data_IF_710793062765
#
_entry.id   IF_710793062765
#
_cell.length_a   1.000
_cell.length_b   1.000
_cell.length_c   1.000
_cell.angle_alpha   90.00
_cell.angle_beta   90.00
_cell.angle_gamma   90.00
#
_symmetry.space_group_name_H-M   'P 1'
#
loop_
_entity.id
_entity.type
_entity.pdbx_description
1 polymer ?
#
# COMPACT_ATOMS: atom_id res chain seq x y z
N UNK A 1 -1.96 3.94 16.96
CA UNK A 1 -2.94 4.39 16.90
C UNK A 1 -4.22 3.85 17.97
N UNK A 2 -4.77 4.28 18.17
CA UNK A 2 -6.11 4.02 19.35
C UNK A 2 -7.37 3.17 18.77
N UNK A 3 -7.83 2.36 18.65
CA UNK A 3 -9.15 1.87 18.17
C UNK A 3 -10.11 2.06 19.32
N UNK A 4 -11.10 2.56 19.39
CA UNK A 4 -11.79 2.46 20.54
C UNK A 4 -12.87 1.50 20.46
N UNK A 5 -12.96 0.66 21.65
CA UNK A 5 -13.60 -0.50 21.93
C UNK A 5 -14.98 -0.79 21.28
N UNK A 6 -15.56 0.26 21.52
CA UNK A 6 -17.15 0.06 20.89
C UNK A 6 -17.03 0.29 19.50
N UNK A 7 -16.22 0.88 18.43
CA UNK A 7 -16.65 0.76 17.67
C UNK A 7 -15.89 -0.97 16.75
N UNK A 8 -14.98 -1.23 17.49
CA UNK A 8 -14.73 -2.51 17.23
C UNK A 8 -15.57 -3.95 17.26
N UNK A 9 -16.88 -3.22 17.74
CA UNK A 9 -17.83 -4.73 18.30
C UNK A 9 -18.33 -5.38 16.70
N UNK A 10 -18.51 -6.04 16.45
CA UNK A 10 -18.92 -6.91 15.28
C UNK A 10 -17.61 -6.92 14.29
N UNK A 11 -16.48 -6.94 14.18
CA UNK A 11 -15.32 -6.85 13.54
C UNK A 11 -14.55 -7.82 13.55
N UNK A 12 -14.64 -8.89 12.39
CA UNK A 12 -14.30 -10.16 12.11
C UNK A 12 -14.98 -11.20 13.54
N UNK A 13 -14.47 -11.75 14.28
CA UNK A 13 -14.39 -12.79 15.55
C UNK A 13 -15.10 -12.10 16.45
N UNK A 14 -14.82 -10.39 16.74
CA UNK A 14 -14.90 -9.67 18.37
C UNK A 14 -16.25 -9.37 18.01
N UNK A 15 -17.32 -10.00 19.41
CA UNK A 15 -18.22 -9.85 19.50
C UNK A 15 -18.85 -8.39 19.48
N UNK A 16 -19.96 -8.69 18.73
CA UNK A 16 -20.95 -7.28 19.06
C UNK A 16 -21.30 -6.38 19.99
N UNK A 17 -21.60 -7.22 21.29
CA UNK A 17 -21.44 -6.78 22.34
C UNK A 17 -20.13 -5.94 23.52
N UNK A 18 -20.59 -5.00 24.22
CA UNK A 18 -18.95 -4.24 24.65
C UNK A 18 -18.67 -5.55 25.40
N UNK A 19 -19.50 -5.98 26.81
CA UNK A 19 -19.31 -6.96 27.50
C UNK A 19 -18.61 -8.42 27.20
N UNK A 20 -19.17 -8.57 25.87
CA UNK A 20 -18.37 -10.00 25.17
C UNK A 20 -17.16 -9.77 24.63
N UNK A 21 -17.41 -8.22 24.08
CA UNK A 21 -16.01 -8.02 23.15
C UNK A 21 -14.31 -7.82 24.26
N UNK A 22 -15.03 -6.89 25.28
CA UNK A 22 -14.25 -7.37 26.75
C UNK A 22 -13.58 -8.48 26.85
N UNK A 23 -14.34 -9.54 27.41
CA UNK A 23 -14.05 -10.70 27.45
C UNK A 23 -13.49 -11.66 26.60
N UNK A 24 -13.70 -10.93 25.48
CA UNK A 24 -12.69 -11.53 24.17
C UNK A 24 -11.19 -10.65 23.80
N UNK A 25 -11.38 -9.56 24.38
CA UNK A 25 -10.17 -9.34 24.24
C UNK A 25 -8.91 -9.41 25.40
N UNK A 26 -9.64 -9.65 26.80
CA UNK A 26 -8.85 -10.20 27.58
C UNK A 26 -8.37 -11.76 27.47
N UNK A 27 -9.18 -12.61 26.64
CA UNK A 27 -8.85 -14.23 26.46
C UNK A 27 -8.04 -13.67 25.56
N UNK A 28 -7.72 -13.26 24.89
CA UNK A 28 -6.15 -12.64 23.22
C UNK A 28 -5.52 -12.23 24.28
N UNK A 29 -5.14 -12.01 25.77
CA UNK A 29 -4.32 -11.49 25.93
C UNK A 29 -4.17 -9.90 25.66
N UNK A 30 -4.96 -9.20 24.82
CA UNK A 30 -4.61 -7.84 24.35
C UNK A 30 -5.36 -6.92 25.60
N UNK A 31 -4.28 -5.63 25.41
CA UNK A 31 -4.88 -4.87 26.52
C UNK A 31 -5.42 -3.83 26.37
N UNK A 32 -6.48 -3.21 26.94
CA UNK A 32 -7.54 -2.59 27.31
C UNK A 32 -6.28 -1.12 27.76
N UNK A 33 -6.62 0.64 26.94
CA UNK A 33 -6.35 1.50 27.51
C UNK A 33 -7.47 2.55 27.96
N UNK A 34 -8.13 2.28 28.95
CA UNK A 34 -9.04 3.76 29.46
C UNK A 34 -8.61 5.03 29.37
N UNK A 35 -9.48 5.90 28.81
CA UNK A 35 -9.60 7.37 28.88
C UNK A 35 -9.94 8.35 30.18
N UNK A 36 -9.47 8.18 31.09
CA UNK A 36 -10.30 8.38 32.02
C UNK A 36 -10.35 10.46 31.87
N UNK A 37 -10.18 10.95 30.47
CA UNK A 37 -9.94 12.66 31.09
C UNK A 37 -11.75 12.70 30.06
N UNK A 38 -12.24 11.53 29.68
CA UNK A 38 -13.75 11.85 29.31
C UNK A 38 -14.48 10.80 30.35
N UNK A 39 -15.56 11.89 30.86
CA UNK A 39 -16.40 10.75 32.09
C UNK A 39 -17.18 9.78 31.96
N UNK A 40 -17.15 9.79 30.28
CA UNK A 40 -17.49 8.47 29.73
C UNK A 40 -16.63 7.08 29.75
N UNK A 41 -15.46 7.66 30.27
CA UNK A 41 -14.23 6.64 30.15
C UNK A 41 -14.72 5.56 29.22
N UNK A 42 -13.72 6.09 28.09
CA UNK A 42 -14.04 5.02 27.00
C UNK A 42 -13.07 4.22 27.09
N UNK A 43 -12.92 2.97 26.34
CA UNK A 43 -12.07 1.85 26.03
C UNK A 43 -11.43 1.88 25.06
N UNK A 44 -9.87 1.74 24.59
CA UNK A 44 -9.18 1.55 23.33
C UNK A 44 -8.62 0.23 23.51
N UNK A 45 -8.21 -0.28 22.84
CA UNK A 45 -6.79 -1.24 21.88
C UNK A 45 -6.48 -0.81 20.81
N UNK A 46 -5.15 -1.24 21.40
CA UNK A 46 -4.42 -0.71 19.47
C UNK A 46 -4.12 -1.60 18.79
N UNK A 47 -4.46 -1.09 17.05
CA UNK A 47 -4.62 -2.40 16.30
C UNK A 47 -3.69 -2.77 15.94
N UNK A 48 -2.56 -2.70 16.62
CA UNK A 48 -1.37 -4.05 16.27
C UNK A 48 -1.16 -4.68 17.29
N UNK A 49 -2.08 -4.62 18.26
CA UNK A 49 -2.38 -5.70 19.20
C UNK A 49 -3.30 -6.44 18.98
N UNK A 50 -4.60 -6.38 17.69
CA UNK A 50 -5.42 -7.04 17.49
C UNK A 50 -4.41 -8.32 16.55
N UNK A 51 -5.04 -9.46 16.47
CA UNK A 51 -5.00 -10.71 15.62
C UNK A 51 -4.99 -10.23 14.20
N UNK A 52 -4.17 -10.94 13.42
CA UNK A 52 -4.31 -10.13 11.95
C UNK A 52 -5.72 -10.60 10.95
N UNK A 53 -6.86 -11.22 11.23
CA UNK A 53 -7.74 -11.21 10.70
C UNK A 53 -8.05 -10.16 11.03
N UNK A 54 -8.66 -10.13 12.32
CA UNK A 54 -9.41 -8.37 13.10
C UNK A 54 -8.53 -7.29 12.77
N UNK A 55 -7.60 -7.37 12.29
CA UNK A 55 -7.05 -6.10 12.09
C UNK A 55 -6.87 -5.80 10.44
N UNK A 56 -6.91 -6.89 9.41
CA UNK A 56 -7.26 -6.73 8.29
C UNK A 56 -8.78 -6.39 7.93
N UNK A 57 -9.35 -6.40 9.05
CA UNK A 57 -11.38 -6.49 8.89
C UNK A 57 -11.51 -5.03 9.48
N UNK A 58 -10.48 -4.60 10.50
CA UNK A 58 -10.85 -2.71 10.76
C UNK A 58 -10.12 -2.63 9.69
N UNK A 59 -8.46 -2.47 8.78
CA UNK A 59 -8.40 -1.49 7.82
C UNK A 59 -9.87 -1.52 6.87
N UNK A 60 -9.91 -2.96 6.39
CA UNK A 60 -10.97 -2.92 4.94
C UNK A 60 -12.20 -1.88 4.99
N UNK A 61 -12.81 -2.06 6.30
CA UNK A 61 -13.93 -1.05 7.12
C UNK A 61 -13.74 0.17 7.07
N UNK A 62 -12.39 0.44 7.36
CA UNK A 62 -11.68 2.03 7.68
C UNK A 62 -11.86 2.95 5.97
N UNK A 63 -10.87 1.61 5.03
CA UNK A 63 -10.92 2.15 3.29
C UNK A 63 -12.58 2.50 2.91
N UNK A 64 -13.10 1.31 3.72
CA UNK A 64 -14.69 1.42 2.60
C UNK A 64 -15.14 2.60 3.03
N UNK A 65 -15.47 2.80 4.13
CA UNK A 65 -15.55 4.36 4.52
C UNK A 65 -15.17 5.64 3.78
N UNK A 66 -13.70 5.49 3.44
CA UNK A 66 -13.11 6.74 2.82
C UNK A 66 -13.39 6.27 0.80
N UNK A 67 -14.12 5.19 0.96
CA UNK A 67 -14.38 5.01 -0.12
C UNK A 67 -13.04 4.89 -1.17
N UNK A 68 -12.21 3.97 -0.72
CA UNK A 68 -10.85 3.86 -1.31
C UNK A 68 -10.64 2.59 -1.41
N UNK A 69 -10.60 1.44 -2.44
CA UNK A 69 -10.07 0.47 -2.76
C UNK A 69 -8.76 0.01 -1.90
N UNK A 70 -9.12 -1.03 -1.17
CA UNK A 70 -7.59 -1.30 -0.34
C UNK A 70 -6.89 -2.12 -0.82
N UNK A 71 -6.97 -2.36 -2.20
CA UNK A 71 -5.71 -3.00 -2.83
C UNK A 71 -5.03 -4.41 -2.80
N UNK A 72 -4.32 -4.38 -2.52
CA UNK A 72 -3.12 -6.11 -2.48
C UNK A 72 -2.69 -5.64 -0.87
N UNK A 73 -3.02 -7.00 -0.08
CA UNK A 73 -2.17 -6.90 0.95
C UNK A 73 -0.66 -7.49 0.97
N UNK A 74 0.32 -6.58 1.27
CA UNK A 74 1.65 -7.07 1.37
C UNK A 74 2.02 -7.66 2.94
N UNK A 75 2.06 -9.22 2.98
CA UNK A 75 2.01 -10.00 4.03
C UNK A 75 3.76 -9.57 4.59
N UNK A 76 5.19 -8.88 3.76
CA UNK A 76 6.28 -9.37 4.17
C UNK A 76 6.35 -7.86 4.72
N UNK A 77 5.56 -7.01 3.99
CA UNK A 77 5.95 -5.40 4.75
C UNK A 77 5.18 -5.02 6.07
N UNK A 78 4.13 -5.58 6.37
CA UNK A 78 3.56 -6.04 7.50
C UNK A 78 3.78 -6.95 8.50
N UNK A 79 4.84 -7.46 8.00
CA UNK A 79 5.56 -8.23 9.11
C UNK A 79 6.82 -7.19 9.80
N UNK A 80 7.19 -7.10 8.74
CA UNK A 80 8.87 -5.89 9.15
C UNK A 80 7.91 -4.63 9.94
N UNK A 81 6.64 -3.62 9.37
CA UNK A 81 6.09 -3.36 10.57
C UNK A 81 6.16 -3.67 12.16
N UNK A 82 5.24 -4.97 11.89
CA UNK A 82 5.22 -5.39 13.26
C UNK A 82 6.38 -5.33 14.12
N UNK A 83 7.67 -5.99 13.41
CA UNK A 83 9.03 -5.97 14.20
C UNK A 83 9.27 -4.56 14.63
N UNK A 84 8.77 -3.64 13.98
CA UNK A 84 9.57 -2.23 14.58
C UNK A 84 8.76 -2.19 16.48
N UNK A 85 9.76 -0.76 16.68
CA UNK A 85 9.57 -0.55 18.26
C UNK A 85 7.56 0.26 18.05
N UNK A 86 7.37 0.23 19.24
CA UNK A 86 6.26 0.55 19.47
C UNK A 86 5.59 2.50 18.92
N UNK A 87 6.86 2.55 19.74
CA UNK A 87 6.93 4.52 19.23
C UNK A 87 6.48 4.82 17.62
N UNK A 88 7.77 3.83 16.73
CA UNK A 88 8.00 3.73 15.65
C UNK A 88 6.40 3.54 14.37
N UNK A 89 5.72 1.96 15.31
CA UNK A 89 4.29 2.12 14.46
C UNK A 89 3.29 2.70 14.47
N UNK A 90 3.68 3.35 16.28
CA UNK A 90 2.50 4.82 16.50
C UNK A 90 3.07 5.54 15.54
N UNK A 91 3.89 6.32 15.22
CA UNK A 91 3.97 7.45 14.40
C UNK A 91 3.60 7.13 12.80
N UNK A 92 4.17 6.06 12.27
CA UNK A 92 3.65 5.29 11.24
C UNK A 92 1.91 4.85 10.40
N UNK A 93 1.45 4.71 11.60
CA UNK A 93 0.24 4.48 11.73
C UNK A 93 -0.87 5.89 11.57
N UNK A 94 -0.04 6.83 12.65
CA UNK A 94 -0.96 7.80 12.71
C UNK A 94 -1.15 8.53 11.04
N UNK A 95 0.66 8.81 10.61
CA UNK A 95 0.96 8.89 9.13
C UNK A 95 -0.20 8.45 8.01
N UNK A 96 -0.47 7.29 8.11
CA UNK A 96 -1.71 6.45 7.06
C UNK A 96 -2.61 6.66 7.50
N UNK A 97 -3.28 6.65 8.75
CA UNK A 97 -4.73 7.59 8.93
C UNK A 97 -4.75 8.85 8.12
N UNK A 98 -3.88 9.84 7.68
CA UNK A 98 -4.04 11.11 7.60
C UNK A 98 -3.73 10.91 5.88
N UNK A 99 -2.73 10.26 5.31
CA UNK A 99 -2.73 9.56 4.42
C UNK A 99 -3.82 9.30 3.45
N UNK A 100 -4.62 8.33 4.34
CA UNK A 100 -5.81 7.97 3.68
C UNK A 100 -6.51 8.96 3.30
N UNK A 101 -7.18 9.65 4.27
CA UNK A 101 -7.81 10.77 4.43
C UNK A 101 -7.46 12.08 2.76
N UNK A 102 -5.56 12.10 3.03
CA UNK A 102 -5.87 13.18 1.69
C UNK A 102 -5.73 12.59 0.34
N UNK A 103 -5.45 10.98 0.40
CA UNK A 103 -5.95 10.61 -0.87
C UNK A 103 -7.58 10.45 -1.28
N UNK A 104 -8.35 10.18 0.14
CA UNK A 104 -9.96 9.94 -0.47
C UNK A 104 -10.27 11.39 -0.71
N UNK A 105 -9.65 12.51 -0.43
CA UNK A 105 -9.80 14.60 -0.84
C UNK A 105 -9.75 14.11 -2.46
N UNK A 106 -8.96 13.20 -2.60
CA UNK A 106 -8.66 13.55 -4.38
C UNK A 106 -7.78 14.26 -4.49
N UNK A 107 -7.57 14.88 -5.84
CA UNK A 107 -7.43 16.08 -6.61
C UNK A 107 -7.57 17.81 -6.77
N UNK A 108 -8.87 17.42 -6.35
CA UNK A 108 -10.04 18.68 -6.44
C UNK A 108 -10.11 19.35 -5.28
N UNK A 109 -9.73 18.99 -4.36
CA UNK A 109 -10.00 19.77 -3.05
C UNK A 109 -8.72 20.22 -3.02
N UNK A 110 -8.51 21.93 -3.07
CA UNK A 110 -7.47 22.84 -2.53
C UNK A 110 -6.59 22.33 -1.39
N UNK A 111 -5.12 23.11 -1.11
CA UNK A 111 -4.65 22.49 -0.44
C UNK A 111 -5.07 23.04 1.20
N UNK A 112 -5.47 24.44 0.88
CA UNK A 112 -6.00 25.22 2.36
C UNK A 112 -7.19 24.44 2.95
N UNK A 113 -7.99 23.86 2.03
CA UNK A 113 -9.20 22.60 3.02
C UNK A 113 -8.92 21.72 3.28
N UNK A 114 -7.63 20.76 2.37
CA UNK A 114 -6.69 19.75 3.22
C UNK A 114 -6.52 19.84 4.50
N UNK A 115 -5.45 20.98 4.54
CA UNK A 115 -5.11 21.31 6.07
C UNK A 115 -5.86 21.63 6.94
N UNK A 116 -7.21 22.07 6.64
CA UNK A 116 -8.23 22.02 7.65
C UNK A 116 -9.15 20.62 7.88
N UNK A 117 -9.34 19.76 6.89
CA UNK A 117 -10.05 18.69 7.04
C UNK A 117 -9.24 17.87 8.18
N UNK A 118 -7.73 18.17 7.74
CA UNK A 118 -6.72 17.19 8.40
C UNK A 118 -6.59 17.29 9.96
N UNK A 119 -6.31 19.22 9.94
CA UNK A 119 -6.40 19.25 11.09
C UNK A 119 -7.67 19.35 12.33
N UNK A 120 -8.32 19.51 11.69
CA UNK A 120 -9.70 19.31 12.46
C UNK A 120 -9.85 17.72 12.84
N UNK A 121 -9.51 16.95 12.05
CA UNK A 121 -9.69 15.42 12.33
C UNK A 121 -8.21 14.84 13.19
N UNK A 122 -7.30 15.50 13.00
CA UNK A 122 -6.24 14.91 13.60
C UNK A 122 -5.32 16.00 14.64
N UNK A 123 -5.66 17.22 14.65
CA UNK A 123 -4.83 18.19 15.08
C UNK A 123 -3.59 18.57 14.52
N UNK A 124 -3.27 20.11 14.97
CA UNK A 124 -2.18 20.71 14.21
C UNK A 124 -0.48 20.07 14.15
N UNK A 125 -0.80 19.56 15.69
CA UNK A 125 0.81 18.96 16.19
C UNK A 125 1.32 18.53 15.09
N UNK A 126 2.56 18.72 14.03
CA UNK A 126 3.28 17.53 12.84
C UNK A 126 2.43 17.64 11.89
N UNK A 127 1.67 18.28 11.75
CA UNK A 127 0.67 18.08 10.37
C UNK A 127 0.74 19.74 9.50
N UNK A 128 2.01 19.98 9.10
CA UNK A 128 2.40 21.14 7.75
C UNK A 128 1.82 20.73 6.55
N UNK A 129 1.67 21.41 6.06
CA UNK A 129 1.61 21.65 3.95
C UNK A 129 2.82 20.53 3.85
N UNK A 130 3.74 21.20 3.87
CA UNK A 130 5.06 20.61 3.75
C UNK A 130 5.38 18.45 4.01
N UNK A 131 5.01 18.56 5.11
CA UNK A 131 5.00 16.81 5.76
C UNK A 131 3.91 16.58 5.20
N UNK A 132 2.24 16.96 5.27
CA UNK A 132 1.49 16.54 4.47
C UNK A 132 1.84 16.34 2.83
N UNK A 133 2.62 16.59 2.37
CA UNK A 133 3.22 16.53 0.70
C UNK A 133 4.17 15.19 1.21
N UNK A 134 4.79 15.00 1.85
CA UNK A 134 5.86 14.16 1.79
C UNK A 134 5.36 12.93 2.21
N UNK A 135 3.94 12.92 2.74
CA UNK A 135 3.44 11.80 3.25
C UNK A 135 2.89 10.96 2.24
N UNK A 136 2.15 12.16 1.19
CA UNK A 136 1.51 11.30 -0.36
C UNK A 136 2.30 10.86 -0.81
N UNK A 137 3.54 11.91 -0.99
CA UNK A 137 4.89 11.38 -2.00
C UNK A 137 5.53 10.08 -1.46
N UNK A 138 5.53 9.82 0.02
CA UNK A 138 5.69 8.49 0.37
C UNK A 138 4.96 7.10 -0.01
N UNK A 139 3.35 7.52 0.04
CA UNK A 139 2.49 6.67 -0.18
C UNK A 139 2.56 6.45 -1.66
N UNK A 140 2.74 7.10 -2.77
CA UNK A 140 2.52 7.46 -4.27
C UNK A 140 2.83 5.72 -4.80
N UNK A 141 1.75 5.46 -5.43
CA UNK A 141 1.42 4.23 -6.19
C UNK A 141 1.88 2.99 -4.99
N UNK A 142 1.48 2.86 -3.95
CA UNK A 142 1.24 2.05 -2.85
C UNK A 142 -0.43 1.97 -2.52
N UNK A 143 -0.64 0.70 -2.75
CA UNK A 143 -1.67 0.44 -2.23
C UNK A 143 -2.40 0.74 -0.67
N UNK A 144 -3.22 1.54 -0.75
CA UNK A 144 -4.04 1.68 0.91
C UNK A 144 -3.87 1.33 2.03
N UNK A 145 -4.00 -0.05 1.88
CA UNK A 145 -3.92 -1.15 2.98
C UNK A 145 -2.69 -1.15 3.33
N UNK A 146 -1.40 -1.20 2.92
CA UNK A 146 -0.08 -1.10 2.84
C UNK A 146 0.32 0.28 3.68
N UNK A 147 -0.61 1.24 3.42
CA UNK A 147 0.33 3.09 3.84
C UNK A 147 1.08 2.87 5.25
N UNK A 148 0.25 2.16 6.08
CA UNK A 148 1.10 2.00 7.47
C UNK A 148 2.47 1.41 7.82
N UNK A 149 2.69 0.64 6.80
CA UNK A 149 4.21 0.04 6.27
C UNK A 149 4.91 0.69 5.87
N UNK A 150 4.65 1.54 4.90
CA UNK A 150 5.29 2.00 3.80
C UNK A 150 5.64 3.39 4.08
N UNK A 151 5.10 3.74 5.77
CA UNK A 151 5.99 4.98 6.54
C UNK A 151 6.28 4.60 7.69
N UNK A 152 6.53 3.41 7.54
CA UNK A 152 8.11 3.50 8.54
C UNK A 152 9.00 4.33 8.22
N UNK A 153 9.77 5.06 9.07
CA UNK A 153 10.50 6.41 8.97
C UNK A 153 11.78 5.48 7.94
N UNK A 154 12.50 4.48 8.28
CA UNK A 154 13.39 4.04 7.21
C UNK A 154 12.58 2.94 6.29
N UNK A 155 11.22 3.15 5.68
CA UNK A 155 11.12 2.39 4.75
C UNK A 155 11.35 2.56 3.35
N UNK A 156 12.85 2.23 2.70
CA UNK A 156 12.78 2.22 0.87
C UNK A 156 12.20 1.21 0.62
N UNK A 157 10.76 2.15 0.46
CA UNK A 157 9.63 1.33 -0.44
C UNK A 157 9.84 0.98 -2.19
N UNK A 158 9.81 -0.59 -1.81
CA UNK A 158 9.17 -1.41 -3.21
C UNK A 158 8.08 -0.44 -3.69
N UNK A 159 8.47 0.60 -4.65
CA UNK A 159 7.84 1.31 -5.32
C UNK A 159 6.74 0.65 -5.85
N UNK A 160 5.22 0.49 -5.71
CA UNK A 160 5.04 -0.35 -6.46
C UNK A 160 4.12 0.61 -7.59
N UNK A 161 5.09 -0.02 -8.80
CA UNK A 161 4.48 0.54 -10.03
C UNK A 161 3.30 0.49 -10.35
N UNK A 162 2.72 1.84 -11.11
CA UNK A 162 1.45 1.49 -11.95
C UNK A 162 1.29 0.44 -12.87
N UNK A 163 -0.41 -0.03 -12.52
CA UNK A 163 -0.52 -1.22 -13.50
C UNK A 163 -0.07 -1.33 -14.71
N UNK A 164 0.79 -2.25 -14.73
CA UNK A 164 1.48 -2.84 -15.90
C UNK A 164 1.14 -3.58 -17.05
N UNK A 165 -0.13 -4.04 -17.12
CA UNK A 165 -1.05 -4.72 -17.39
C UNK A 165 -1.22 -4.16 -19.10
N UNK A 166 -1.19 -3.04 -19.08
CA UNK A 166 -1.31 -2.79 -20.80
C UNK A 166 -0.20 -2.96 -21.93
N UNK A 167 0.75 -2.04 -21.20
CA UNK A 167 2.07 -2.25 -21.58
C UNK A 167 2.76 -3.78 -21.68
N UNK A 168 2.49 -4.62 -20.55
CA UNK A 168 2.89 -5.49 -20.35
C UNK A 168 2.26 -6.81 -21.53
N UNK A 169 1.00 -6.85 -21.66
CA UNK A 169 0.06 -7.13 -22.21
C UNK A 169 0.35 -7.31 -23.75
N UNK A 170 0.94 -6.27 -24.42
CA UNK A 170 0.95 -5.95 -26.07
C UNK A 170 2.27 -6.24 -25.98
N UNK A 171 3.67 -6.28 -24.75
CA UNK A 171 4.18 -6.91 -25.44
C UNK A 171 4.44 -8.35 -25.43
N UNK A 172 4.08 -8.86 -24.65
CA UNK A 172 3.51 -10.14 -24.88
C UNK A 172 2.97 -10.69 -25.83
N UNK A 173 1.61 -9.57 -26.23
CA UNK A 173 1.48 -10.41 -27.47
C UNK A 173 2.13 -10.24 -28.62
N UNK A 174 2.73 -9.03 -28.90
CA UNK A 174 4.23 -8.75 -29.40
C UNK A 174 5.14 -9.96 -29.77
N UNK A 175 5.97 -10.58 -28.56
CA UNK A 175 6.71 -11.17 -28.95
C UNK A 175 5.92 -13.24 -29.58
N UNK A 176 4.95 -12.98 -29.01
CA UNK A 176 4.13 -13.93 -29.18
C UNK A 176 3.93 -14.07 -31.07
N UNK A 177 3.53 -13.06 -31.30
CA UNK A 177 3.51 -12.93 -32.77
C UNK A 177 4.30 -12.79 -33.71
N UNK A 178 5.31 -12.14 -33.04
CA UNK A 178 7.00 -12.07 -33.75
C UNK A 178 7.79 -13.39 -34.14
N UNK A 179 8.34 -14.35 -33.00
CA UNK A 179 8.48 -15.43 -32.95
C UNK A 179 9.91 -15.37 -32.56
N UNK A 180 10.39 -16.79 -32.12
CA UNK A 180 12.03 -16.56 -31.11
C UNK A 180 12.66 -15.77 -31.67
N UNK A 181 13.20 -15.42 -33.19
CA UNK A 181 14.40 -14.50 -33.48
C UNK A 181 14.24 -13.35 -33.33
N UNK A 182 12.87 -12.62 -33.06
CA UNK A 182 12.71 -11.73 -32.65
C UNK A 182 13.49 -10.64 -31.73
N UNK A 183 14.48 -9.43 -31.50
CA UNK A 183 14.77 -8.60 -30.82
C UNK A 183 14.46 -8.31 -29.56
N UNK A 184 14.33 -8.57 -28.94
CA UNK A 184 13.79 -8.40 -27.63
C UNK A 184 13.70 -6.73 -27.53
N UNK A 185 14.51 -5.94 -27.96
CA UNK A 185 15.08 -4.61 -27.70
C UNK A 185 14.29 -4.21 -28.41
N UNK A 186 13.69 -4.60 -29.66
CA UNK A 186 12.64 -3.94 -31.11
C UNK A 186 11.33 -4.05 -30.30
N UNK A 187 11.13 -4.90 -29.96
CA UNK A 187 9.84 -5.27 -29.17
C UNK A 187 9.31 -4.32 -28.00
N UNK A 188 10.39 -4.10 -27.17
CA UNK A 188 10.36 -3.02 -26.13
C UNK A 188 10.11 -1.94 -26.83
N UNK A 189 10.90 -1.63 -27.89
CA UNK A 189 10.86 -0.10 -28.61
C UNK A 189 9.27 0.26 -28.65
N UNK A 190 8.75 -1.07 -29.42
CA UNK A 190 7.30 -0.39 -30.20
C UNK A 190 6.41 -0.38 -28.93
N UNK A 191 6.85 -1.14 -27.62
CA UNK A 191 5.73 -1.35 -26.58
C UNK A 191 6.18 0.61 -25.98
N UNK A 192 7.56 1.05 -26.57
CA UNK A 192 7.11 2.28 -25.65
C UNK A 192 6.38 3.19 -26.40
N UNK A 193 6.74 3.23 -27.78
CA UNK A 193 5.81 4.53 -29.01
C UNK A 193 4.66 4.40 -28.97
N UNK A 194 4.22 2.92 -28.66
CA UNK A 194 2.43 2.37 -28.53
C UNK A 194 1.95 2.89 -27.23
N UNK A 195 2.78 3.01 -26.11
CA UNK A 195 2.22 3.30 -24.94
C UNK A 195 2.73 5.01 -24.61
N UNK A 196 4.13 5.58 -25.45
CA UNK A 196 3.61 7.26 -25.68
C UNK A 196 2.40 7.75 -26.47
N UNK A 197 1.35 7.08 -27.18
CA UNK A 197 0.69 7.36 -27.87
C UNK A 197 -0.49 7.22 -26.89
N UNK A 198 -0.88 5.89 -26.05
CA UNK A 198 -1.86 5.81 -25.36
C UNK A 198 -1.74 6.13 -24.21
N UNK A 199 -0.89 6.88 -23.45
CA UNK A 199 -0.36 7.65 -22.43
C UNK A 199 -0.25 6.26 -21.24
N UNK A 200 0.44 5.41 -21.64
CA UNK A 200 0.96 4.34 -20.56
C UNK A 200 1.98 4.28 -20.07
N UNK A 201 2.26 4.39 -18.85
CA UNK A 201 3.43 4.39 -18.02
C UNK A 201 4.30 3.04 -18.72
N UNK A 202 5.60 3.11 -19.26
CA UNK A 202 6.28 1.86 -20.23
C UNK A 202 7.58 2.19 -19.25
N UNK A 203 7.71 0.86 -18.48
CA UNK A 203 8.88 0.54 -17.28
C UNK A 203 10.43 0.67 -18.39
N UNK A 204 11.35 0.64 -17.61
CA UNK A 204 12.48 0.46 -18.55
C UNK A 204 12.89 -0.77 -19.05
N UNK A 205 13.92 -0.65 -19.63
CA UNK A 205 14.68 -2.48 -20.67
C UNK A 205 14.86 -3.03 -19.18
N UNK A 206 15.64 -3.04 -18.36
CA UNK A 206 15.97 -4.32 -17.02
C UNK A 206 15.03 -3.84 -16.71
N UNK A 207 13.97 -3.06 -16.34
CA UNK A 207 12.92 -3.81 -15.54
C UNK A 207 12.23 -4.66 -16.16
N UNK A 208 11.57 -4.31 -17.34
CA UNK A 208 10.91 -5.92 -18.39
C UNK A 208 11.54 -6.64 -18.03
N UNK A 209 13.16 -6.60 -18.32
CA UNK A 209 13.75 -8.28 -18.47
C UNK A 209 13.90 -9.03 -17.10
N UNK A 210 14.01 -7.55 -15.85
CA UNK A 210 13.78 -8.87 -14.80
C UNK A 210 12.52 -9.18 -14.29
N UNK A 211 11.74 -8.79 -14.87
CA UNK A 211 10.08 -9.52 -14.90
C UNK A 211 9.80 -10.73 -15.99
N UNK A 212 10.68 -10.63 -16.96
CA UNK A 212 10.96 -12.07 -17.64
C UNK A 212 11.08 -13.37 -17.25
N UNK A 213 12.52 -12.84 -16.26
CA UNK A 213 13.39 -13.82 -15.81
C UNK A 213 12.74 -14.39 -14.40
N UNK A 214 11.12 -13.50 -13.49
CA UNK A 214 10.56 -14.26 -12.72
C UNK A 214 9.86 -15.44 -12.33
N UNK A 215 9.85 -16.44 -11.82
CA UNK A 215 9.21 -18.00 -11.48
C UNK A 215 7.90 -17.97 -12.34
N UNK A 216 7.48 -17.35 -11.98
CA UNK A 216 6.07 -17.03 -12.48
C UNK A 216 5.11 -16.79 -13.92
N UNK A 217 6.28 -16.62 -15.01
CA UNK A 217 6.03 -16.31 -16.25
C UNK A 217 7.19 -17.08 -16.94
N UNK A 218 6.77 -18.17 -17.23
CA UNK A 218 7.72 -19.48 -17.96
C UNK A 218 7.27 -19.07 -19.22
N UNK A 219 6.84 -18.50 -20.25
CA UNK A 219 6.74 -18.01 -21.45
C UNK A 219 7.62 -17.58 -22.25
N UNK A 220 7.93 -16.17 -20.97
CA UNK A 220 8.71 -15.27 -21.16
C UNK A 220 10.56 -15.27 -20.70
N UNK A 221 10.26 -16.24 -19.84
CA UNK A 221 11.75 -16.71 -19.50
C UNK A 221 12.26 -17.75 -20.28
N UNK A 222 11.60 -19.03 -21.10
CA UNK A 222 11.74 -19.64 -21.75
C UNK A 222 12.13 -18.85 -23.49
N UNK A 223 11.87 -17.74 -23.30
CA UNK A 223 12.29 -16.64 -24.93
C UNK A 223 13.71 -15.99 -24.37
N UNK A 224 13.62 -15.60 -22.94
CA UNK A 224 15.09 -14.93 -22.86
C UNK A 224 16.31 -16.02 -22.99
N UNK A 225 15.88 -17.14 -22.36
CA UNK A 225 16.84 -18.29 -22.26
C UNK A 225 17.20 -19.21 -23.60
N UNK A 226 16.44 -18.81 -24.54
CA UNK A 226 16.95 -19.60 -25.68
C UNK A 226 17.96 -18.83 -27.14
N UNK A 227 17.78 -17.54 -26.88
CA UNK A 227 18.55 -16.39 -27.20
C UNK A 227 19.90 -15.39 -26.97
N UNK A 228 20.98 -16.49 -26.39
CA UNK A 228 21.39 -15.76 -24.64
C UNK A 228 22.43 -14.66 -25.70
N UNK A 229 22.51 -14.89 -27.06
CA UNK A 229 24.09 -14.07 -27.44
C UNK A 229 23.42 -12.89 -28.48
N UNK A 230 22.52 -12.24 -27.99
CA UNK A 230 22.57 -10.58 -28.04
C UNK A 230 21.95 -9.70 -27.05
N UNK A 231 22.20 -9.88 -25.77
CA UNK A 231 22.07 -9.41 -24.49
C UNK A 231 22.51 -8.54 -23.98
N UNK A 232 24.10 -9.06 -24.48
CA UNK A 232 25.51 -8.21 -23.38
C UNK A 232 26.37 -7.00 -24.27
N UNK A 233 25.97 -7.34 -25.37
CA UNK A 233 26.63 -5.77 -26.10
C UNK A 233 26.13 -4.34 -25.66
N UNK A 234 27.09 -3.88 -25.11
CA UNK A 234 26.56 -2.12 -24.73
C UNK A 234 25.42 -1.78 -23.89
N UNK A 235 26.05 -1.93 -22.74
CA UNK A 235 25.90 -0.90 -21.95
C UNK A 235 26.99 0.56 -22.13
N UNK A 236 26.23 1.58 -22.76
CA UNK A 236 26.87 2.87 -22.45
C UNK A 236 25.65 3.60 -22.70
#
# INVERSE_FOLDING_TARGET
MVCEVVRENGLGEIPSHRTSAKSWFQGNGIATITDRSDGRNPEFVRLYDLPAPERLAYLTRELEHLHLSPGSYDAAAHEAFLAASPSRRDRAERRAAVARVLVALGLDVNWSDRLRIVHEKFGVKGLSKPRLKAILRAVEGVDPINFAPALLDDYKGTTARQPFDPAWRTFMTLIRDTGPDWPLKSAMRDVRDIGAMQGWHVPSYPTFYRRCLSPTRATCRAWVTRSPRRWSQRAS
#
